data_IF_948320699414
#
_entry.id   IF_948320699414
#
_cell.length_a   1.000
_cell.length_b   1.000
_cell.length_c   1.000
_cell.angle_alpha   90.00
_cell.angle_beta   90.00
_cell.angle_gamma   90.00
#
_symmetry.space_group_name_H-M   'P 1'
#
loop_
_entity.id
_entity.type
_entity.pdbx_description
1 polymer ?
#
# COMPACT_ATOMS: atom_id res chain seq x y z
N UNK A 1 14.49 -18.58 28.81
CA UNK A 1 14.73 -17.06 28.82
C UNK A 1 14.64 -16.55 27.57
N UNK A 2 13.47 -15.53 27.50
CA UNK A 2 13.61 -14.81 25.96
C UNK A 2 14.11 -13.63 26.18
N UNK A 3 14.97 -13.98 25.02
CA UNK A 3 16.33 -13.06 24.01
C UNK A 3 15.42 -11.28 24.70
N UNK A 4 16.29 -10.47 25.13
CA UNK A 4 16.04 -9.17 25.37
C UNK A 4 15.09 -8.54 23.94
N UNK A 5 14.31 -7.76 24.22
CA UNK A 5 13.84 -7.04 22.55
C UNK A 5 14.83 -5.94 22.50
N UNK A 6 15.43 -5.84 21.37
CA UNK A 6 16.54 -4.77 20.69
C UNK A 6 15.28 -4.18 20.01
N UNK A 7 15.38 -2.96 20.10
CA UNK A 7 14.29 -1.95 19.50
C UNK A 7 14.29 -1.46 17.98
N UNK A 8 13.99 -2.67 17.20
CA UNK A 8 14.13 -2.42 15.77
C UNK A 8 13.36 -0.92 15.50
N UNK A 9 13.57 0.19 15.77
CA UNK A 9 12.45 1.50 15.94
C UNK A 9 12.68 2.63 14.73
N UNK A 10 12.97 1.71 13.49
CA UNK A 10 13.14 2.81 12.79
C UNK A 10 13.07 1.99 10.78
N UNK A 11 12.62 1.28 10.73
CA UNK A 11 11.95 0.72 9.65
C UNK A 11 10.33 0.74 9.46
N UNK A 12 9.79 1.40 8.24
CA UNK A 12 8.50 1.80 7.92
C UNK A 12 7.93 0.66 7.84
N UNK A 13 6.79 0.36 8.85
CA UNK A 13 5.75 -1.31 8.90
C UNK A 13 5.81 -1.60 7.88
N UNK A 14 5.15 -0.35 6.94
CA UNK A 14 4.74 -1.20 5.72
C UNK A 14 6.01 -2.01 4.82
N UNK A 15 7.37 -1.61 4.89
CA UNK A 15 8.15 -2.72 4.51
C UNK A 15 8.34 -3.58 5.81
N UNK A 16 8.06 -3.55 6.92
CA UNK A 16 8.77 -4.56 7.86
C UNK A 16 7.92 -5.96 7.73
N UNK A 17 6.38 -5.79 7.55
CA UNK A 17 5.53 -6.40 7.10
C UNK A 17 5.10 -6.63 5.95
N UNK A 18 5.70 -6.57 4.96
CA UNK A 18 5.39 -6.25 3.65
C UNK A 18 5.23 -8.13 3.16
N UNK A 19 4.14 -8.48 2.74
CA UNK A 19 4.01 -9.79 2.36
C UNK A 19 5.23 -10.18 1.78
N UNK A 20 5.75 -11.67 2.03
CA UNK A 20 6.57 -12.48 1.41
C UNK A 20 6.33 -13.81 0.46
N UNK A 21 5.24 -14.02 0.14
CA UNK A 21 4.37 -15.38 -0.04
C UNK A 21 2.94 -14.91 -0.80
N UNK A 22 2.58 -15.42 -2.17
CA UNK A 22 1.55 -14.71 -2.75
C UNK A 22 0.08 -14.83 -2.10
N UNK A 23 0.46 -16.04 -0.97
CA UNK A 23 -0.58 -15.97 -0.10
C UNK A 23 -1.08 -15.27 1.10
N UNK A 24 0.04 -14.72 1.37
CA UNK A 24 -0.05 -13.73 2.45
C UNK A 24 -0.27 -11.75 1.94
N UNK A 25 -0.65 -11.92 0.71
CA UNK A 25 -1.50 -11.07 -0.15
C UNK A 25 -2.87 -11.05 0.46
N UNK A 26 -3.28 -9.59 0.67
CA UNK A 26 -4.46 -9.12 1.18
C UNK A 26 -4.98 -8.81 -0.46
N UNK A 27 -6.64 -9.46 -0.40
CA UNK A 27 -7.51 -8.35 -1.92
C UNK A 27 -7.16 -8.82 -3.13
N UNK A 28 -8.04 -8.16 -4.12
CA UNK A 28 -8.01 -8.72 -5.37
C UNK A 28 -7.40 -10.12 -5.52
N UNK A 29 -8.39 -10.65 -5.50
CA UNK A 29 -8.88 -12.79 -4.78
C UNK A 29 -8.53 -13.26 -6.46
N UNK A 30 -8.52 -12.47 -7.42
CA UNK A 30 -8.57 -13.00 -8.83
C UNK A 30 -7.27 -12.51 -9.81
N UNK A 31 -6.49 -11.89 -9.33
CA UNK A 31 -5.02 -11.56 -9.46
C UNK A 31 -4.10 -12.21 -8.98
N UNK A 32 -4.19 -12.51 -7.21
CA UNK A 32 -3.39 -13.18 -6.08
C UNK A 32 -3.62 -15.30 -6.64
N UNK A 33 -5.21 -15.42 -7.12
CA UNK A 33 -4.92 -16.50 -7.87
C UNK A 33 -4.52 -17.09 -8.87
N UNK A 34 -4.40 -15.95 -10.29
CA UNK A 34 -3.28 -16.34 -11.23
C UNK A 34 -1.91 -16.16 -10.81
N UNK A 35 -1.58 -15.53 -9.72
CA UNK A 35 -0.13 -15.35 -9.79
C UNK A 35 0.42 -16.29 -8.34
N UNK A 36 -0.70 -17.63 -7.66
CA UNK A 36 -0.72 -18.74 -7.74
C UNK A 36 -0.38 -19.61 -8.61
N UNK A 37 -0.93 -19.73 -9.63
CA UNK A 37 -1.21 -20.55 -10.70
C UNK A 37 0.02 -20.38 -11.31
N UNK A 38 0.74 -19.12 -11.60
CA UNK A 38 2.47 -18.67 -12.04
C UNK A 38 3.37 -19.36 -11.69
N UNK A 39 3.06 -19.30 -10.04
CA UNK A 39 3.74 -19.86 -9.23
C UNK A 39 3.83 -21.35 -9.06
N UNK A 40 2.90 -21.79 -8.95
CA UNK A 40 3.10 -23.76 -9.70
C UNK A 40 3.17 -24.03 -10.55
N UNK A 41 3.13 -23.62 -11.64
CA UNK A 41 3.18 -23.77 -12.74
C UNK A 41 4.64 -23.76 -13.66
N UNK A 42 5.26 -22.87 -12.83
CA UNK A 42 6.42 -22.02 -12.46
C UNK A 42 6.96 -21.56 -14.26
N UNK A 43 5.88 -20.94 -15.10
CA UNK A 43 5.74 -20.75 -16.36
C UNK A 43 5.65 -19.12 -16.20
N UNK A 44 6.15 -18.08 -16.07
CA UNK A 44 6.01 -16.43 -15.51
C UNK A 44 5.79 -15.93 -16.80
N UNK A 45 5.09 -15.58 -17.51
CA UNK A 45 4.86 -14.73 -18.88
C UNK A 45 5.10 -13.57 -18.05
N UNK A 46 5.33 -12.23 -19.32
CA UNK A 46 5.16 -11.05 -19.13
C UNK A 46 4.06 -10.36 -18.42
N UNK A 47 4.22 -10.21 -16.95
CA UNK A 47 2.77 -9.47 -16.60
C UNK A 47 3.30 -7.81 -16.41
N UNK A 48 1.60 -7.48 -16.67
CA UNK A 48 0.99 -5.83 -16.73
C UNK A 48 0.66 -5.98 -14.81
N UNK A 49 0.93 -5.48 -13.70
CA UNK A 49 -0.04 -4.86 -12.71
C UNK A 49 -0.38 -3.61 -12.77
N UNK A 50 -2.00 -3.11 -13.02
CA UNK A 50 -2.53 -1.89 -13.11
C UNK A 50 -3.30 -1.73 -11.66
N UNK A 51 -3.63 -0.62 -11.37
CA UNK A 51 -4.35 -0.18 -10.61
C UNK A 51 -4.11 0.96 -9.23
N UNK A 52 -4.99 1.59 -8.23
CA UNK A 52 -4.55 2.21 -7.06
C UNK A 52 -3.21 2.23 -6.11
N UNK A 53 -2.54 3.46 -5.56
CA UNK A 53 -1.43 3.34 -4.88
C UNK A 53 -2.11 2.08 -3.90
N UNK A 54 -0.69 1.75 -3.41
CA UNK A 54 -1.11 0.77 -1.61
C UNK A 54 -1.72 -0.56 -2.01
N UNK A 55 -2.77 -0.79 -3.04
CA UNK A 55 -3.16 -2.17 -3.16
C UNK A 55 -2.51 -3.05 -3.44
N UNK A 56 -1.23 -3.03 -3.40
CA UNK A 56 0.12 -4.30 -3.10
C UNK A 56 0.86 -5.09 -4.81
N UNK A 57 0.37 -4.35 -5.27
CA UNK A 57 1.19 -4.33 -6.49
C UNK A 57 2.30 -4.83 -6.69
N UNK A 58 3.21 -4.04 -6.47
CA UNK A 58 4.68 -4.38 -6.35
C UNK A 58 5.00 -5.39 -5.07
N UNK A 59 4.36 -5.34 -4.05
CA UNK A 59 4.06 -6.32 -2.85
C UNK A 59 4.50 -7.95 -3.67
N UNK A 60 2.83 -8.02 -4.43
CA UNK A 60 2.49 -9.12 -5.33
C UNK A 60 3.53 -9.62 -5.90
N UNK A 61 4.64 -8.78 -7.25
CA UNK A 61 5.18 -9.11 -7.89
C UNK A 61 6.23 -9.67 -7.41
N UNK A 62 7.08 -9.02 -6.30
CA UNK A 62 8.18 -9.16 -5.16
C UNK A 62 7.83 -10.78 -4.38
N UNK A 63 6.92 -10.97 -3.66
CA UNK A 63 6.51 -12.22 -3.38
C UNK A 63 6.19 -13.70 -4.50
N UNK A 64 5.87 -13.32 -5.44
CA UNK A 64 5.90 -14.39 -6.46
C UNK A 64 7.18 -14.56 -6.94
N UNK A 65 7.97 -13.84 -7.18
CA UNK A 65 9.69 -13.61 -7.72
C UNK A 65 10.20 -14.12 -6.44
N UNK A 66 10.09 -14.08 -4.95
CA UNK A 66 10.93 -14.69 -4.03
C UNK A 66 9.99 -16.28 -3.94
N UNK A 67 8.91 -16.47 -4.18
CA UNK A 67 8.08 -17.89 -4.10
C UNK A 67 8.92 -18.77 -5.52
N UNK A 68 8.98 -18.04 -6.52
CA UNK A 68 9.49 -18.66 -7.73
C UNK A 68 11.37 -18.92 -7.71
N UNK A 69 11.93 -18.09 -7.34
CA UNK A 69 13.55 -17.96 -7.26
C UNK A 69 13.97 -18.56 -5.88
N UNK A 70 13.61 -18.32 -5.15
CA UNK A 70 14.11 -18.75 -3.70
C UNK A 70 15.65 -18.19 -3.27
N UNK A 71 16.13 -18.91 -3.31
CA UNK A 71 17.74 -18.64 -2.83
C UNK A 71 18.28 -17.88 -3.64
N UNK A 72 18.09 -17.97 -5.37
CA UNK A 72 18.29 -16.90 -6.26
C UNK A 72 18.09 -16.02 -6.90
N UNK A 73 16.66 -15.21 -5.54
CA UNK A 73 16.00 -14.32 -5.50
C UNK A 73 16.89 -12.71 -5.86
N UNK A 74 18.10 -12.78 -5.52
CA UNK A 74 19.30 -11.40 -5.23
C UNK A 74 19.77 -11.66 -6.71
N UNK A 75 20.52 -12.86 -7.24
CA UNK A 75 21.19 -12.51 -8.33
C UNK A 75 20.09 -12.82 -9.74
N UNK A 76 19.36 -12.98 -9.54
CA UNK A 76 18.21 -13.71 -10.16
C UNK A 76 16.93 -12.59 -10.59
N UNK A 77 16.96 -11.64 -10.00
CA UNK A 77 15.55 -10.68 -10.05
C UNK A 77 16.70 -9.51 -10.02
N UNK A 78 16.05 -8.31 -10.91
CA UNK A 78 15.83 -6.97 -11.12
C UNK A 78 15.27 -5.72 -10.88
N UNK A 79 15.41 -5.37 -9.77
CA UNK A 79 14.00 -4.06 -9.36
C UNK A 79 14.40 -3.02 -9.95
N UNK A 80 13.95 -2.04 -10.54
CA UNK A 80 14.32 -0.79 -10.89
C UNK A 80 13.35 0.01 -10.57
N UNK A 81 13.48 1.19 -10.49
CA UNK A 81 12.25 1.94 -10.61
C UNK A 81 12.52 2.68 -12.11
N UNK A 82 11.33 3.11 -12.75
CA UNK A 82 11.71 3.99 -13.88
C UNK A 82 11.24 5.12 -14.27
N UNK A 83 11.10 5.57 -12.74
CA UNK A 83 10.85 7.51 -12.94
C UNK A 83 12.02 8.09 -12.58
N UNK A 84 12.76 6.97 -11.32
CA UNK A 84 13.91 8.10 -10.79
C UNK A 84 15.38 7.68 -11.02
N UNK A 85 15.61 6.56 -11.76
CA UNK A 85 16.74 6.19 -12.04
C UNK A 85 16.90 6.41 -13.67
N UNK A 86 18.11 7.82 -13.44
CA UNK A 86 18.98 8.58 -14.43
C UNK A 86 18.65 8.44 -15.96
N UNK A 87 17.70 8.38 -16.21
CA UNK A 87 17.23 8.56 -18.07
C UNK A 87 16.80 6.76 -18.32
N UNK A 88 16.51 7.07 -19.74
CA UNK A 88 15.99 6.06 -20.11
C UNK A 88 16.88 4.52 -20.79
N UNK A 89 18.23 5.50 -21.29
CA UNK A 89 19.67 4.46 -21.44
C UNK A 89 20.37 4.18 -20.14
N UNK A 90 20.15 4.88 -19.41
CA UNK A 90 20.51 4.03 -18.07
C UNK A 90 20.07 2.47 -17.78
N UNK A 91 18.46 2.57 -17.57
CA UNK A 91 17.53 1.93 -17.39
C UNK A 91 17.91 0.65 -18.58
N UNK A 92 17.83 0.84 -19.76
CA UNK A 92 17.83 0.05 -20.97
C UNK A 92 19.59 -0.67 -20.63
N UNK A 93 20.75 -0.10 -20.33
CA UNK A 93 21.66 -0.95 -20.65
C UNK A 93 21.67 -1.72 -19.12
N UNK A 94 21.50 -1.31 -18.06
CA UNK A 94 20.89 -2.35 -17.20
C UNK A 94 20.48 -3.33 -17.18
N UNK A 95 19.37 -3.17 -17.86
CA UNK A 95 18.66 -4.59 -18.39
C UNK A 95 19.39 -5.12 -19.35
N UNK A 96 19.90 -4.44 -20.45
CA UNK A 96 20.97 -5.72 -21.19
C UNK A 96 21.85 -6.35 -20.46
N UNK A 97 22.65 -5.61 -19.65
CA UNK A 97 23.81 -6.53 -18.65
C UNK A 97 23.26 -7.33 -18.01
N UNK A 98 22.20 -7.36 -17.29
CA UNK A 98 21.41 -8.18 -16.58
C UNK A 98 20.69 -9.48 -17.39
N UNK A 99 19.90 -8.99 -18.92
CA UNK A 99 19.66 -9.92 -19.74
C UNK A 99 21.17 -10.94 -19.64
N UNK A 100 22.21 -10.49 -20.13
CA UNK A 100 23.04 -11.28 -20.29
C UNK A 100 23.91 -12.14 -19.96
N UNK A 101 23.97 -11.48 -18.06
CA UNK A 101 24.51 -12.17 -17.26
C UNK A 101 24.07 -13.38 -17.06
N UNK A 102 25.06 -14.55 -17.29
CA UNK A 102 24.61 -15.66 -16.82
C UNK A 102 24.08 -16.70 -15.04
N UNK A 103 23.06 -16.72 -15.04
CA UNK A 103 22.52 -17.15 -13.57
C UNK A 103 22.41 -18.39 -13.79
N UNK A 104 22.80 -19.64 -12.61
CA UNK A 104 22.25 -20.68 -12.86
C UNK A 104 21.12 -20.84 -12.25
N UNK A 105 20.24 -20.68 -12.78
CA UNK A 105 18.61 -21.55 -12.03
C UNK A 105 18.37 -22.96 -12.53
N UNK A 106 17.23 -23.35 -11.47
CA UNK A 106 16.92 -24.93 -11.51
C UNK A 106 16.19 -24.58 -13.19
N UNK A 107 15.99 -26.22 -13.80
CA UNK A 107 14.89 -26.08 -14.89
C UNK A 107 13.41 -25.09 -14.49
N UNK A 108 12.94 -24.30 -15.48
CA UNK A 108 11.98 -23.85 -15.71
C UNK A 108 11.81 -22.70 -15.06
N UNK A 109 12.88 -22.24 -14.29
CA UNK A 109 13.14 -20.60 -14.12
C UNK A 109 13.94 -19.88 -14.79
N UNK A 110 13.12 -18.77 -14.69
CA UNK A 110 13.89 -17.40 -15.33
C UNK A 110 14.05 -16.60 -14.77
N UNK A 111 15.26 -15.41 -14.98
CA UNK A 111 15.18 -14.09 -14.60
C UNK A 111 14.06 -13.53 -14.51
N UNK A 112 13.67 -12.70 -13.66
CA UNK A 112 13.06 -11.96 -13.19
C UNK A 112 13.45 -10.38 -13.43
N UNK A 113 12.42 -9.04 -14.23
CA UNK A 113 13.02 -7.84 -14.50
C UNK A 113 11.76 -7.17 -14.14
N UNK A 114 11.82 -6.35 -12.57
CA UNK A 114 10.44 -5.84 -12.25
C UNK A 114 10.88 -3.97 -12.42
N UNK A 115 9.94 -3.76 -13.05
CA UNK A 115 9.78 -2.26 -13.42
C UNK A 115 8.91 -1.61 -12.99
N UNK A 116 8.84 -0.96 -11.64
CA UNK A 116 8.09 -0.20 -11.17
C UNK A 116 8.14 1.57 -11.61
N UNK A 117 7.00 1.89 -11.27
CA UNK A 117 5.96 3.15 -11.68
C UNK A 117 6.56 3.28 -13.43
N UNK A 118 6.40 2.08 -13.99
CA UNK A 118 6.45 2.13 -15.19
C UNK A 118 5.21 2.63 -16.28
N UNK A 119 4.47 3.22 -15.60
CA UNK A 119 3.55 4.25 -16.05
C UNK A 119 4.32 5.62 -16.88
N UNK A 120 5.14 6.13 -16.24
CA UNK A 120 6.06 7.31 -17.09
C UNK A 120 7.31 6.70 -18.42
N UNK A 121 7.41 5.39 -18.33
CA UNK A 121 7.93 5.06 -19.59
C UNK A 121 6.81 5.24 -21.33
N UNK A 122 7.66 6.44 -22.09
CA UNK A 122 7.29 6.43 -23.10
C UNK A 122 7.30 5.18 -24.27
N UNK A 123 7.59 3.89 -23.37
CA UNK A 123 7.76 2.91 -23.99
C UNK A 123 6.26 2.02 -24.34
N UNK A 124 5.75 2.09 -25.55
CA UNK A 124 4.49 1.29 -26.33
C UNK A 124 4.71 -0.05 -25.68
N UNK A 125 4.46 -0.02 -24.39
CA UNK A 125 4.01 -1.67 -23.95
C UNK A 125 2.99 -2.24 -24.47
N UNK A 126 3.53 -3.40 -25.75
CA UNK A 126 2.46 -3.97 -25.99
C UNK A 126 1.37 -4.84 -25.32
N UNK A 127 0.02 -4.57 -24.72
CA UNK A 127 -0.64 -5.08 -23.52
C UNK A 127 -1.40 -6.14 -24.65
N UNK A 128 -0.58 -7.36 -24.86
CA UNK A 128 -2.19 -8.44 -24.61
C UNK A 128 -2.44 -8.67 -23.05
N UNK A 129 -4.14 -8.65 -23.45
CA UNK A 129 -5.13 -8.70 -22.55
C UNK A 129 -4.77 -9.72 -21.29
N UNK A 130 -4.73 -10.66 -22.25
CA UNK A 130 -4.20 -12.07 -21.11
C UNK A 130 -2.94 -11.98 -19.77
N UNK A 131 -2.20 -11.11 -20.15
CA UNK A 131 -1.43 -10.07 -19.22
C UNK A 131 -1.28 -9.63 -18.47
N UNK A 132 -2.53 -8.83 -17.88
CA UNK A 132 -2.96 -7.81 -17.60
C UNK A 132 -3.53 -7.95 -16.20
N UNK A 133 -3.04 -7.99 -14.69
CA UNK A 133 -3.57 -8.30 -13.87
C UNK A 133 -4.15 -6.45 -12.98
N UNK A 134 -5.26 -6.21 -12.94
CA UNK A 134 -5.79 -5.69 -12.58
C UNK A 134 -6.19 -5.80 -11.40
N UNK A 135 -5.75 -4.63 -10.20
CA UNK A 135 -5.55 -4.65 -8.71
C UNK A 135 -6.50 -2.87 -8.26
N UNK A 136 -7.77 -3.86 -7.64
CA UNK A 136 -8.81 -2.13 -6.81
C UNK A 136 -8.54 -1.93 -5.70
N UNK A 137 -9.01 -0.84 -4.70
CA UNK A 137 -8.85 -0.60 -4.05
C UNK A 137 -8.98 -1.57 -2.95
N UNK A 138 -8.79 -2.02 -1.47
CA UNK A 138 -9.54 -2.70 -0.56
C UNK A 138 -10.04 -2.74 0.27
N UNK A 139 -11.06 -3.23 0.26
CA UNK A 139 -12.59 -3.08 1.15
C UNK A 139 -11.72 -2.76 2.87
N UNK A 140 -12.39 -2.17 3.56
CA UNK A 140 -12.98 -2.31 5.01
C UNK A 140 -11.99 -3.15 6.09
N UNK A 141 -12.60 -4.87 5.43
CA UNK A 141 -12.25 -5.69 6.06
C UNK A 141 -10.99 -6.12 5.71
N UNK A 142 -10.87 -6.05 4.45
CA UNK A 142 -9.01 -6.67 4.00
C UNK A 142 -8.24 -6.00 4.93
N UNK A 143 -8.41 -4.49 4.83
CA UNK A 143 -7.51 -3.72 5.45
C UNK A 143 -7.27 -3.77 7.21
N UNK A 144 -8.55 -4.33 7.40
CA UNK A 144 -8.88 -4.75 9.07
C UNK A 144 -7.72 -5.70 9.37
N UNK A 145 -8.03 -7.22 8.88
CA UNK A 145 -7.47 -8.06 8.76
C UNK A 145 -6.44 -8.12 8.88
N UNK A 146 -5.48 -7.30 8.01
CA UNK A 146 -3.80 -6.58 7.70
C UNK A 146 -3.79 -6.26 9.09
N UNK A 147 -4.53 -5.08 9.33
CA UNK A 147 -3.89 -4.25 10.53
C UNK A 147 -3.53 -5.35 11.63
N UNK A 148 -4.44 -5.79 11.93
CA UNK A 148 -4.70 -6.82 13.21
C UNK A 148 -3.53 -7.77 13.02
N UNK A 149 -3.44 -8.05 12.22
CA UNK A 149 -2.02 -8.66 12.19
C UNK A 149 -0.69 -8.09 12.52
N UNK A 150 -0.35 -6.66 12.54
CA UNK A 150 0.26 -5.52 13.18
C UNK A 150 0.27 -5.54 13.96
N UNK A 151 -0.98 -5.29 14.62
CA UNK A 151 -1.42 -4.99 16.11
C UNK A 151 -0.90 -5.83 17.02
N UNK A 152 -1.32 -7.02 16.58
CA UNK A 152 -1.07 -8.26 17.42
C UNK A 152 0.45 -8.75 17.30
N UNK A 153 0.94 -8.51 16.73
CA UNK A 153 2.57 -8.36 16.57
C UNK A 153 3.28 -7.86 17.48
N UNK A 154 3.02 -6.63 17.25
CA UNK A 154 3.84 -5.15 17.92
C UNK A 154 3.50 -5.03 19.34
N UNK A 155 1.86 -5.61 19.55
CA UNK A 155 0.74 -5.25 20.82
C UNK A 155 0.91 -3.82 21.08
N UNK A 156 0.26 -3.40 20.07
CA UNK A 156 -0.30 -1.99 20.31
C UNK A 156 -1.73 -2.26 20.89
N UNK A 157 -2.00 -0.92 22.03
CA UNK A 157 -2.94 -0.94 22.97
C UNK A 157 -4.13 0.09 22.09
N UNK A 158 -5.41 -0.46 21.50
CA UNK A 158 -5.75 0.01 20.74
C UNK A 158 -8.07 0.27 21.14
N UNK A 159 -8.62 0.98 20.81
CA UNK A 159 -9.96 0.62 20.80
C UNK A 159 -10.54 0.37 19.18
N UNK A 160 -11.78 -0.04 19.17
CA UNK A 160 -12.19 -0.38 17.98
C UNK A 160 -12.33 1.23 17.03
N UNK A 161 -12.47 1.59 17.43
CA UNK A 161 -13.05 3.03 16.68
C UNK A 161 -11.66 3.73 16.17
N UNK A 162 -10.65 3.52 17.33
CA UNK A 162 -9.27 3.99 16.34
C UNK A 162 -9.06 2.73 15.20
N UNK A 163 -9.15 1.70 14.85
CA UNK A 163 -8.91 1.20 13.61
C UNK A 163 -9.72 1.72 12.77
N UNK A 164 -11.06 1.73 13.21
CA UNK A 164 -12.33 2.45 11.88
C UNK A 164 -11.70 3.43 11.65
N UNK A 165 -11.42 4.50 12.21
CA UNK A 165 -10.56 5.98 12.02
C UNK A 165 -9.55 5.78 11.21
N UNK A 166 -8.39 4.84 11.10
CA UNK A 166 -7.11 4.34 10.53
C UNK A 166 -7.67 4.12 8.98
N UNK A 167 -8.83 3.00 9.08
CA UNK A 167 -9.30 2.42 7.45
C UNK A 167 -9.77 3.87 6.79
N UNK A 168 -10.99 4.54 8.00
CA UNK A 168 -11.86 5.50 7.43
C UNK A 168 -10.71 6.81 6.22
N UNK A 169 -9.47 6.89 7.42
CA UNK A 169 -8.42 7.79 6.71
C UNK A 169 -7.41 7.43 5.53
N UNK A 170 -7.52 5.31 5.00
CA UNK A 170 -6.47 4.80 4.52
C UNK A 170 -7.26 5.15 3.26
N UNK A 171 -8.41 5.34 3.05
CA UNK A 171 -9.23 4.52 1.62
C UNK A 171 -9.16 3.78 0.68
N UNK A 172 -8.74 2.78 0.96
CA UNK A 172 -8.56 1.48 0.52
C UNK A 172 -7.49 1.59 0.31
N UNK A 173 -6.17 2.18 0.70
CA UNK A 173 -4.89 2.01 0.61
C UNK A 173 -3.89 1.18 1.85
N UNK A 174 -3.20 0.22 1.61
CA UNK A 174 -2.74 -0.28 2.53
C UNK A 174 -1.71 0.03 3.67
N UNK A 175 -1.05 0.87 2.24
CA UNK A 175 0.46 1.41 2.75
C UNK A 175 0.26 2.91 3.62
N UNK A 176 -1.18 3.44 3.62
CA UNK A 176 -1.35 4.69 4.68
C UNK A 176 -1.97 4.03 5.72
N UNK A 177 -2.53 3.20 5.74
CA UNK A 177 -3.21 2.19 6.67
C UNK A 177 -2.05 2.52 7.91
N UNK A 178 -1.19 1.33 7.05
CA UNK A 178 0.08 1.17 8.35
C UNK A 178 0.79 2.35 8.76
N UNK A 179 1.34 3.30 7.69
CA UNK A 179 1.94 4.20 8.31
C UNK A 179 1.25 5.21 9.23
N UNK A 180 -0.08 5.08 9.58
CA UNK A 180 -0.65 5.90 10.29
C UNK A 180 -1.01 5.47 11.23
N UNK A 181 -1.27 3.82 11.42
CA UNK A 181 -0.78 3.09 12.29
C UNK A 181 0.42 3.33 13.61
N UNK A 182 1.63 3.28 12.35
CA UNK A 182 3.36 3.55 13.00
C UNK A 182 2.83 4.94 13.81
N UNK A 183 2.00 6.16 13.37
CA UNK A 183 2.53 7.11 13.34
C UNK A 183 1.91 7.48 14.79
N UNK A 184 0.58 7.40 14.92
CA UNK A 184 -0.18 7.42 15.73
C UNK A 184 0.47 6.34 17.02
N UNK A 185 0.71 5.31 17.18
CA UNK A 185 0.94 4.49 18.02
C UNK A 185 3.12 5.29 18.85
N UNK A 186 3.65 5.61 17.71
CA UNK A 186 5.01 5.99 18.00
C UNK A 186 5.19 7.75 18.46
N UNK A 187 3.91 8.01 18.17
CA UNK A 187 3.46 9.71 19.06
C UNK A 187 2.70 9.70 20.21
N UNK A 188 1.65 8.74 20.38
CA UNK A 188 0.63 8.68 21.40
C UNK A 188 0.67 7.49 21.95
N UNK A 189 1.17 5.89 21.69
CA UNK A 189 1.23 5.07 22.10
C UNK A 189 0.10 3.93 22.40
N UNK A 190 -1.17 4.94 22.11
CA UNK A 190 -1.96 4.27 22.19
C UNK A 190 -3.10 4.31 20.61
N UNK A 191 -3.90 3.58 20.00
CA UNK A 191 -4.94 3.88 19.23
C UNK A 191 -5.93 4.33 19.16
N UNK A 192 -6.55 5.67 19.51
CA UNK A 192 -7.89 5.97 19.70
C UNK A 192 -8.73 6.82 18.05
N UNK A 193 -9.73 7.13 18.02
CA UNK A 193 -10.13 8.00 17.33
C UNK A 193 -9.53 9.44 17.16
N UNK A 194 -9.73 10.17 18.53
CA UNK A 194 -9.24 11.17 18.91
C UNK A 194 -7.63 11.39 17.93
N UNK A 195 -6.70 10.57 18.78
CA UNK A 195 -5.27 10.32 18.12
C UNK A 195 -5.18 10.17 16.66
N UNK A 196 -5.91 9.69 15.82
CA UNK A 196 -5.83 9.27 14.83
C UNK A 196 -6.25 10.43 13.71
N UNK A 197 -6.82 11.36 13.74
CA UNK A 197 -7.73 12.84 13.30
C UNK A 197 -6.66 13.53 13.84
N UNK A 198 -5.84 13.50 15.10
CA UNK A 198 -4.99 14.97 14.70
C UNK A 198 -3.63 14.20 14.40
N UNK A 199 -3.44 12.98 13.99
CA UNK A 199 -2.13 12.89 13.39
C UNK A 199 -2.11 13.19 11.57
N UNK A 200 -3.70 12.46 11.35
CA UNK A 200 -3.63 12.47 10.02
C UNK A 200 -4.62 14.21 9.17
N UNK A 201 -4.68 15.27 10.57
CA UNK A 201 -4.74 16.46 9.77
C UNK A 201 -6.37 16.22 9.45
N UNK A 202 -7.52 15.43 9.36
CA UNK A 202 -8.33 15.23 9.33
C UNK A 202 -9.49 16.03 9.80
N UNK A 203 -10.42 16.69 9.27
CA UNK A 203 -11.45 16.96 10.59
C UNK A 203 -12.36 16.33 10.85
N UNK A 204 -12.80 15.82 12.03
CA UNK A 204 -13.46 15.38 12.67
C UNK A 204 -15.18 14.71 11.68
N UNK A 205 -15.49 13.52 11.65
CA UNK A 205 -16.34 13.47 10.20
C UNK A 205 -17.70 14.04 11.36
N UNK A 206 -18.10 14.11 12.80
CA UNK A 206 -18.77 14.50 13.38
C UNK A 206 -19.41 15.83 13.02
N UNK A 207 -18.18 16.76 12.83
CA UNK A 207 -18.10 18.16 12.67
C UNK A 207 -18.83 18.51 11.09
N UNK A 208 -18.36 17.59 10.28
CA UNK A 208 -18.70 18.04 8.96
C UNK A 208 -20.15 17.21 8.45
N UNK A 209 -20.54 16.02 9.37
CA UNK A 209 -21.86 15.69 9.49
C UNK A 209 -22.95 16.77 9.66
N UNK A 210 -22.29 17.38 10.71
CA UNK A 210 -23.20 18.23 11.39
C UNK A 210 -23.77 19.63 10.64
N UNK A 211 -22.36 20.05 9.86
CA UNK A 211 -22.61 21.23 9.42
C UNK A 211 -22.94 20.61 7.65
N UNK A 212 -23.24 19.57 7.32
CA UNK A 212 -24.18 18.97 6.13
C UNK A 212 -25.66 19.56 6.70
N UNK A 213 -25.79 18.74 7.72
CA UNK A 213 -27.31 18.76 8.64
C UNK A 213 -27.94 20.24 8.36
N UNK A 214 -27.05 21.21 9.16
CA UNK A 214 -27.38 22.54 9.15
C UNK A 214 -27.93 22.74 7.95
N UNK A 215 -26.56 22.38 6.57
CA UNK A 215 -27.70 23.05 5.30
C UNK A 215 -28.46 22.34 5.02
N UNK A 216 -28.95 21.08 5.11
CA UNK A 216 -30.29 20.48 4.97
C UNK A 216 -31.41 21.07 5.69
N UNK A 217 -31.13 21.32 6.46
CA UNK A 217 -32.19 22.34 7.63
C UNK A 217 -32.28 23.87 7.17
N UNK A 218 -31.53 24.45 6.08
CA UNK A 218 -31.87 25.21 5.57
C UNK A 218 -30.95 26.85 6.87
N UNK A 219 -29.96 26.03 7.90
CA UNK A 219 -29.68 26.95 8.97
C UNK A 219 -28.23 27.26 8.16
N UNK A 220 -28.13 28.00 7.26
CA UNK A 220 -27.20 28.28 6.72
C UNK A 220 -26.15 29.32 7.52
N UNK A 221 -26.44 30.06 8.33
CA UNK A 221 -25.12 30.88 9.19
C UNK A 221 -24.85 29.93 10.30
N UNK A 222 -25.35 28.68 10.55
CA UNK A 222 -25.06 27.77 11.42
C UNK A 222 -24.02 26.51 10.79
N UNK A 223 -24.27 26.47 9.46
CA UNK A 223 -23.43 25.76 8.63
C UNK A 223 -21.55 26.38 7.95
N UNK A 224 -21.87 27.45 7.85
CA UNK A 224 -21.16 28.61 7.46
C UNK A 224 -20.23 28.98 9.11
N UNK A 225 -21.02 29.00 10.35
CA UNK A 225 -20.08 28.88 11.22
C UNK A 225 -19.21 28.10 11.33
N UNK A 226 -19.79 26.93 11.40
CA UNK A 226 -19.01 25.55 11.72
C UNK A 226 -17.93 25.45 10.57
N UNK A 227 -18.32 25.70 9.73
CA UNK A 227 -17.00 25.75 8.59
C UNK A 227 -15.85 26.99 8.19
N UNK A 228 -16.26 27.85 8.90
CA UNK A 228 -15.11 28.76 9.36
C UNK A 228 -14.61 28.42 10.73
N UNK A 229 -14.97 27.18 11.52
CA UNK A 229 -14.34 27.14 12.69
C UNK A 229 -13.44 25.80 11.87
N UNK A 230 -13.42 25.03 11.32
CA UNK A 230 -12.48 24.10 10.73
C UNK A 230 -11.65 24.58 9.79
N UNK A 231 -11.80 25.80 9.32
CA UNK A 231 -10.44 26.81 8.73
C UNK A 231 -10.11 27.20 9.96
N UNK A 232 -10.53 27.75 10.72
CA UNK A 232 -9.51 28.29 11.77
C UNK A 232 -8.93 27.55 12.72
N UNK A 233 -9.23 25.95 12.67
CA UNK A 233 -8.51 24.92 13.22
C UNK A 233 -7.28 24.60 12.34
N UNK A 234 -7.02 25.13 11.37
CA UNK A 234 -5.85 25.35 10.27
C UNK A 234 -6.53 24.11 9.17
N UNK A 235 -7.33 23.25 9.28
CA UNK A 235 -7.43 22.29 7.89
C UNK A 235 -8.48 22.94 6.60
N UNK A 236 -7.07 22.84 5.75
CA UNK A 236 -7.47 22.77 4.43
C UNK A 236 -9.09 22.94 3.53
N UNK A 237 -9.09 23.62 2.92
CA UNK A 237 -10.60 23.33 1.93
C UNK A 237 -10.86 22.28 1.44
N UNK A 238 -9.41 21.52 0.52
CA UNK A 238 -9.47 20.36 0.29
C UNK A 238 -10.08 19.35 1.34
N UNK A 239 -9.10 19.13 2.65
CA UNK A 239 -9.63 17.92 3.22
C UNK A 239 -10.86 18.06 3.61
N UNK A 240 -11.38 19.33 4.16
CA UNK A 240 -13.14 19.41 4.53
C UNK A 240 -13.58 18.54 3.36
N UNK A 241 -13.38 19.11 2.11
CA UNK A 241 -14.43 18.70 0.80
C UNK A 241 -13.87 17.14 0.98
N UNK A 242 -12.64 16.50 1.38
CA UNK A 242 -12.71 14.93 0.77
C UNK A 242 -13.42 14.44 2.05
N UNK A 243 -13.56 15.07 3.19
CA UNK A 243 -14.23 14.57 4.40
C UNK A 243 -16.16 14.32 4.44
N UNK A 244 -16.30 15.31 3.53
CA UNK A 244 -17.68 15.23 2.76
C UNK A 244 -18.27 14.10 2.01
N UNK A 245 -17.62 13.96 1.16
CA UNK A 245 -17.77 12.46 0.01
C UNK A 245 -17.42 11.32 1.30
#
# INVERSE_FOLDING_TARGET
MATPFTPLTNTKHGEKYRPIKVSDIVGNEDAGYRLQVIARDRNMPNLILSGPSGTGKTTSILALAHELLGANYREAVLELNASDDRGIDVVRNKIKMFAQKKVTLPPGRHKVIILDEADRCTVSIETDDGNLLKFHTLSDHEILGRLMVVVEAEKVPYVPEGLEAIIFTADGDMRQALNNLQAIYSGFRFVNQENVFKVCNQPHPLHVKNMVKHVLEGKFDDACSGLKQLYDLGYSPTDIITTLF
#
